data_IF_020137110905
#
_entry.id   IF_020137110905
#
_cell.length_a   1.000
_cell.length_b   1.000
_cell.length_c   1.000
_cell.angle_alpha   90.00
_cell.angle_beta   90.00
_cell.angle_gamma   90.00
#
_symmetry.space_group_name_H-M   'P 1'
#
loop_
_entity.id
_entity.type
_entity.pdbx_description
1 polymer ?
#
# COMPACT_ATOMS: atom_id res chain seq x y z
N UNK A 1 22.11 -1.26 -4.26
CA UNK A 1 23.15 -2.66 -4.23
C UNK A 1 22.41 -3.83 -4.23
N UNK A 2 20.82 -4.01 -3.57
CA UNK A 2 20.43 -5.19 -3.97
C UNK A 2 20.21 -5.76 -5.54
N UNK A 3 19.82 -4.49 -6.06
CA UNK A 3 19.59 -4.77 -7.97
C UNK A 3 21.23 -5.36 -8.26
N UNK A 4 22.04 -4.54 -7.87
CA UNK A 4 23.64 -5.33 -8.27
C UNK A 4 23.88 -6.45 -7.85
N UNK A 5 23.64 -7.08 -6.31
CA UNK A 5 23.49 -8.11 -6.34
C UNK A 5 23.09 -9.21 -7.33
N UNK A 6 21.33 -9.02 -7.58
CA UNK A 6 21.05 -9.69 -8.18
C UNK A 6 20.93 -9.98 -9.49
N UNK A 7 21.08 -8.51 -9.89
CA UNK A 7 21.50 -8.58 -11.67
C UNK A 7 22.93 -9.70 -11.79
N UNK A 8 24.01 -10.07 -10.55
CA UNK A 8 24.88 -10.99 -10.34
C UNK A 8 24.80 -12.17 -10.44
N UNK A 9 22.99 -12.53 -10.44
CA UNK A 9 23.06 -14.33 -10.42
C UNK A 9 23.11 -14.68 -11.67
N UNK A 10 21.59 -15.11 -12.00
CA UNK A 10 20.93 -16.10 -13.21
C UNK A 10 19.80 -15.43 -13.10
N UNK A 11 19.39 -14.57 -11.84
CA UNK A 11 17.68 -14.11 -11.64
C UNK A 11 17.80 -12.53 -12.90
N UNK A 12 16.50 -12.60 -13.30
CA UNK A 12 15.96 -11.58 -14.34
C UNK A 12 15.17 -10.86 -13.70
N UNK A 13 14.05 -11.27 -13.03
CA UNK A 13 12.57 -10.52 -12.68
C UNK A 13 13.01 -10.39 -11.31
N UNK A 14 12.83 -9.20 -10.72
CA UNK A 14 12.85 -8.37 -9.47
C UNK A 14 11.42 -7.72 -9.02
N UNK A 15 10.82 -8.14 -7.84
CA UNK A 15 9.61 -7.72 -7.86
C UNK A 15 9.98 -6.88 -6.25
N UNK A 16 9.77 -6.18 -5.95
CA UNK A 16 9.29 -5.31 -4.96
C UNK A 16 7.84 -4.87 -4.61
N UNK A 17 7.96 -5.92 -3.18
CA UNK A 17 6.41 -5.74 -2.64
C UNK A 17 6.16 -4.83 -1.56
N UNK A 18 5.61 -3.58 -1.52
CA UNK A 18 5.22 -2.04 -0.95
C UNK A 18 3.96 -1.99 0.07
N UNK A 19 3.97 -2.43 1.16
CA UNK A 19 3.39 -2.03 1.89
C UNK A 19 2.92 -0.73 3.02
N UNK A 20 3.61 -0.06 1.70
CA UNK A 20 3.53 1.75 2.69
C UNK A 20 3.83 2.74 1.25
N UNK A 21 2.66 3.25 1.68
CA UNK A 21 2.73 4.36 0.20
C UNK A 21 3.62 5.63 0.04
N UNK A 22 3.90 5.95 0.72
CA UNK A 22 5.28 7.12 0.87
C UNK A 22 6.46 6.76 -0.50
N UNK A 23 6.65 5.12 -0.35
CA UNK A 23 7.42 4.49 -1.17
C UNK A 23 6.88 4.54 -2.58
N UNK A 24 5.75 4.39 -2.79
CA UNK A 24 5.05 4.14 -4.22
C UNK A 24 6.19 4.91 -5.05
N UNK A 25 6.13 6.30 -5.37
CA UNK A 25 6.99 7.04 -6.43
C UNK A 25 8.05 7.07 -6.39
N UNK A 26 8.80 6.39 -5.23
CA UNK A 26 10.27 6.35 -5.93
C UNK A 26 10.42 4.89 -6.24
N UNK A 27 9.90 3.79 -5.72
CA UNK A 27 10.10 2.51 -6.30
C UNK A 27 9.40 2.33 -7.59
N UNK A 28 8.63 3.11 -8.40
CA UNK A 28 8.41 3.11 -9.45
C UNK A 28 9.16 3.51 -10.17
N UNK A 29 10.10 4.38 -10.04
CA UNK A 29 11.24 5.25 -10.94
C UNK A 29 12.55 4.39 -10.37
N UNK A 30 12.83 4.08 -9.64
CA UNK A 30 13.74 2.74 -9.09
C UNK A 30 13.80 1.99 -10.12
N UNK A 31 12.44 1.24 -10.60
CA UNK A 31 11.93 0.28 -11.21
C UNK A 31 12.64 0.14 -12.91
N UNK A 32 12.37 1.76 -12.77
CA UNK A 32 12.54 1.83 -13.99
C UNK A 32 14.18 2.19 -14.49
N UNK A 33 14.78 2.55 -13.92
CA UNK A 33 16.50 3.26 -13.68
C UNK A 33 16.99 1.80 -13.07
N UNK A 34 16.40 0.85 -12.31
CA UNK A 34 17.18 -0.81 -12.18
C UNK A 34 17.15 -1.57 -13.65
N UNK A 35 15.78 -1.25 -14.21
CA UNK A 35 15.97 -1.83 -15.53
C UNK A 35 16.58 -1.47 -16.79
N UNK A 36 16.96 -0.48 -16.84
CA UNK A 36 17.72 0.68 -17.58
C UNK A 36 19.16 0.24 -17.01
N UNK A 37 19.40 0.56 -15.76
CA UNK A 37 21.20 -0.15 -15.62
C UNK A 37 21.42 -1.41 -15.57
N UNK A 38 20.60 -2.66 -15.35
CA UNK A 38 21.17 -4.00 -14.99
C UNK A 38 20.49 -5.06 -16.23
N UNK A 39 19.12 -4.38 -16.92
CA UNK A 39 19.27 -4.99 -17.83
C UNK A 39 17.58 -5.74 -17.09
N UNK A 40 17.30 -5.58 -15.84
CA UNK A 40 15.90 -6.57 -14.58
C UNK A 40 15.02 -6.10 -15.04
N UNK A 41 13.92 -6.92 -15.79
CA UNK A 41 12.48 -6.99 -15.31
C UNK A 41 12.03 -6.68 -13.98
N UNK A 42 11.80 -5.25 -14.09
CA UNK A 42 11.67 -4.81 -12.53
C UNK A 42 9.85 -4.49 -12.05
N UNK A 43 9.51 -5.08 -11.05
CA UNK A 43 7.95 -4.79 -11.12
C UNK A 43 7.85 -4.54 -9.35
N UNK A 44 6.52 -3.62 -9.62
CA UNK A 44 6.11 -3.15 -7.78
C UNK A 44 4.36 -3.76 -7.61
N UNK A 45 4.49 -4.11 -6.68
CA UNK A 45 3.06 -4.82 -6.02
C UNK A 45 3.03 -4.49 -4.78
N UNK A 46 1.81 -3.98 -4.62
CA UNK A 46 1.33 -3.97 -3.13
C UNK A 46 -0.22 -4.54 -2.57
N UNK A 47 0.06 -5.06 -1.55
CA UNK A 47 -0.97 -5.93 -1.01
C UNK A 47 -2.44 -5.07 -1.02
N UNK A 48 -2.71 -4.21 -1.01
CA UNK A 48 -3.53 -2.73 -1.31
C UNK A 48 -2.81 -1.67 -1.90
N UNK A 49 -3.43 -1.09 -3.65
CA UNK A 49 -3.49 0.08 -3.71
C UNK A 49 -3.31 1.21 -2.78
N UNK A 50 -2.37 2.18 -2.18
CA UNK A 50 -2.66 2.87 -1.59
C UNK A 50 -3.76 3.96 -1.89
N UNK A 51 -5.15 4.58 -1.13
CA UNK A 51 -5.96 5.14 -1.68
C UNK A 51 -5.41 6.56 -2.67
N UNK A 52 -4.24 7.38 -1.71
CA UNK A 52 -3.37 8.17 -2.32
C UNK A 52 -2.95 8.16 -3.80
N UNK A 53 -2.60 6.46 -4.17
CA UNK A 53 -2.35 6.59 -5.52
C UNK A 53 -3.38 5.78 -6.15
N UNK A 54 -4.39 6.34 -5.80
CA UNK A 54 -5.82 5.63 -7.00
C UNK A 54 -6.31 4.37 -6.26
N UNK A 55 -5.80 3.85 -4.78
CA UNK A 55 -6.71 2.86 -4.50
C UNK A 55 -8.00 3.07 -3.79
N UNK A 56 -8.36 2.13 -3.70
CA UNK A 56 -9.87 1.91 -2.90
C UNK A 56 -9.74 2.38 -1.52
N UNK A 57 -10.93 2.73 -0.85
CA UNK A 57 -10.72 3.24 0.72
C UNK A 57 -12.13 2.78 1.05
N UNK A 58 -12.48 2.49 2.06
CA UNK A 58 -13.77 2.43 2.67
C UNK A 58 -14.95 3.32 2.21
N UNK A 59 -16.12 2.96 2.17
CA UNK A 59 -16.98 4.15 2.19
C UNK A 59 -17.58 5.29 3.67
N UNK A 60 -16.91 4.32 5.00
CA UNK A 60 -16.87 4.96 5.98
C UNK A 60 -15.96 6.05 6.29
N UNK A 61 -14.37 5.58 5.34
CA UNK A 61 -13.11 6.47 5.54
C UNK A 61 -13.68 7.63 4.66
N UNK A 62 -14.39 7.31 3.52
CA UNK A 62 -14.66 8.88 2.47
C UNK A 62 -13.45 9.10 1.75
N UNK A 63 -12.69 7.62 1.16
CA UNK A 63 -11.86 8.25 0.37
C UNK A 63 -10.06 8.65 1.48
N UNK A 64 -10.61 8.73 2.30
CA UNK A 64 -9.12 9.74 3.36
C UNK A 64 -8.13 8.28 4.08
N UNK A 65 -9.07 7.03 4.34
CA UNK A 65 -8.35 5.97 5.14
C UNK A 65 -7.17 5.16 4.90
N UNK A 66 -6.08 6.13 4.84
CA UNK A 66 -4.70 5.59 4.07
C UNK A 66 -3.61 5.43 5.44
N UNK A 67 -3.49 5.36 6.77
CA UNK A 67 -2.94 4.71 7.62
C UNK A 67 -3.48 4.70 9.00
N UNK A 68 -3.21 3.01 9.31
CA UNK A 68 -4.22 2.88 10.78
C UNK A 68 -5.64 2.85 10.51
N UNK A 69 -6.29 3.21 9.39
CA UNK A 69 -7.17 2.76 9.43
C UNK A 69 -7.96 0.91 9.39
N UNK A 70 -9.16 0.62 8.96
CA UNK A 70 -10.07 -0.23 9.57
C UNK A 70 -9.31 -1.64 8.30
N UNK A 71 -8.91 -1.17 7.58
CA UNK A 71 -8.15 -2.66 6.53
C UNK A 71 -6.93 -2.89 7.12
N UNK A 72 -5.87 -1.91 7.78
CA UNK A 72 -4.41 -2.06 8.29
C UNK A 72 -4.63 -2.71 9.56
N UNK A 73 -6.03 -2.08 10.47
CA UNK A 73 -5.77 -2.48 12.07
C UNK A 73 -6.45 -3.74 11.59
N UNK A 74 -7.46 -4.53 10.94
CA UNK A 74 -8.02 -5.89 10.52
C UNK A 74 -7.01 -6.88 10.51
N UNK A 75 -6.39 -6.41 9.37
CA UNK A 75 -5.18 -7.47 8.86
C UNK A 75 -3.82 -7.92 10.31
N UNK A 76 -3.44 -6.64 10.94
CA UNK A 76 -2.50 -6.74 11.95
C UNK A 76 -3.45 -7.68 12.80
N UNK A 77 -4.56 -7.51 13.11
CA UNK A 77 -5.47 -8.25 14.30
C UNK A 77 -5.40 -9.43 14.12
N UNK A 78 -5.35 -10.01 12.86
CA UNK A 78 -5.26 -11.32 12.49
C UNK A 78 -3.92 -11.69 12.51
N UNK A 79 -3.04 -11.19 11.55
CA UNK A 79 -1.52 -11.33 11.54
C UNK A 79 -0.57 -11.44 12.82
N UNK A 80 -0.86 -10.25 13.82
CA UNK A 80 -0.22 -10.34 15.05
C UNK A 80 -1.07 -10.51 16.38
N UNK A 81 -2.06 -11.47 16.46
CA UNK A 81 -2.73 -11.49 17.83
C UNK A 81 -2.37 -10.74 18.81
N UNK A 82 -2.78 -9.81 19.61
CA UNK A 82 -2.01 -9.53 21.05
C UNK A 82 -0.65 -8.39 20.64
N UNK A 83 -0.84 -8.15 19.61
CA UNK A 83 -0.32 -6.38 19.11
C UNK A 83 -1.19 -5.04 18.95
N UNK A 84 -2.51 -5.91 18.76
CA UNK A 84 -3.18 -4.74 18.16
C UNK A 84 -4.43 -4.64 19.61
N UNK A 85 -4.44 -3.81 20.21
CA UNK A 85 -5.56 -3.29 21.20
C UNK A 85 -6.51 -2.20 21.07
N UNK A 86 -7.30 -2.75 20.49
CA UNK A 86 -8.87 -2.36 20.07
C UNK A 86 -9.46 -1.01 20.43
N UNK A 87 -9.34 -1.26 22.11
CA UNK A 87 -9.51 -0.21 23.28
C UNK A 87 -8.82 1.16 22.57
N UNK A 88 -7.91 1.38 22.04
CA UNK A 88 -7.23 2.28 21.24
C UNK A 88 -7.78 2.80 20.29
N UNK A 89 -8.55 2.12 19.49
CA UNK A 89 -9.04 1.82 18.39
C UNK A 89 -9.64 3.34 18.43
N UNK A 90 -9.46 4.63 17.66
CA UNK A 90 -10.04 6.24 17.67
C UNK A 90 -10.10 6.39 16.20
N UNK A 91 -11.38 6.76 16.19
CA UNK A 91 -11.70 7.70 14.37
C UNK A 91 -10.88 8.95 14.19
N UNK A 92 -10.13 9.17 13.10
CA UNK A 92 -9.29 10.25 12.58
C UNK A 92 -9.27 10.06 11.07
N UNK A 93 -10.36 10.60 10.96
CA UNK A 93 -10.85 10.66 8.90
C UNK A 93 -10.82 12.36 8.99
N UNK A 94 -9.65 12.38 8.24
CA UNK A 94 -9.95 14.29 7.65
C UNK A 94 -11.34 14.88 7.18
N UNK A 95 -12.50 14.32 7.50
CA UNK A 95 -13.73 15.24 6.95
C UNK A 95 -13.39 16.66 6.04
N UNK A 96 -12.50 17.65 6.93
CA UNK A 96 -12.59 18.69 5.99
C UNK A 96 -12.04 18.81 4.65
N UNK A 97 -11.10 17.73 4.38
CA UNK A 97 -10.80 17.57 3.21
C UNK A 97 -11.86 16.71 2.41
N UNK A 98 -13.01 16.29 2.53
CA UNK A 98 -14.05 16.04 1.79
C UNK A 98 -15.33 16.48 0.79
N UNK A 99 -14.62 18.03 1.47
CA UNK A 99 -15.09 19.06 0.62
C UNK A 99 -14.31 19.58 -0.49
N UNK A 100 -13.05 19.07 -0.61
CA UNK A 100 -12.06 19.26 -1.65
C UNK A 100 -12.65 18.89 -2.77
N UNK A 101 -12.55 19.44 -4.28
CA UNK A 101 -12.46 19.09 -5.93
C UNK A 101 -10.94 18.27 -5.83
N UNK A 102 -9.95 18.71 -6.14
CA UNK A 102 -8.55 18.55 -6.16
C UNK A 102 -7.45 17.89 -5.13
N UNK A 103 -7.57 18.91 -4.25
CA UNK A 103 -6.34 18.68 -3.15
C UNK A 103 -7.09 17.94 -2.01
N UNK A 104 -7.13 16.56 -2.19
CA UNK A 104 -7.25 15.63 -1.12
C UNK A 104 -6.21 14.24 -1.59
N UNK A 105 -6.66 13.02 -0.71
CA UNK A 105 -6.15 11.76 -1.15
C UNK A 105 -7.19 10.84 -2.20
N UNK A 106 -6.17 10.49 -3.30
CA UNK A 106 -6.52 10.01 -4.41
C UNK A 106 -7.10 11.05 -5.62
N UNK A 107 -7.11 12.55 -5.17
CA UNK A 107 -7.29 13.69 -6.20
C UNK A 107 -6.09 14.00 -7.28
N UNK A 108 -6.72 14.79 -7.96
CA UNK A 108 -5.56 15.07 -9.23
C UNK A 108 -4.23 15.78 -8.64
N UNK A 109 -4.66 16.49 -7.77
CA UNK A 109 -3.59 17.42 -6.91
C UNK A 109 -3.01 17.12 -6.01
N UNK A 110 -1.44 16.96 -6.17
CA UNK A 110 -0.26 15.78 -5.12
C UNK A 110 0.08 16.86 -4.65
N UNK A 111 -0.07 16.58 -2.92
CA UNK A 111 0.57 17.75 -1.74
C UNK A 111 1.50 16.81 -1.21
N UNK A 112 2.56 17.90 -0.33
CA UNK A 112 3.42 17.58 0.73
C UNK A 112 2.84 17.71 1.73
N UNK A 113 2.53 16.40 2.96
CA UNK A 113 2.12 15.88 4.32
C UNK A 113 2.87 14.97 4.71
N UNK A 114 2.70 15.42 6.15
CA UNK A 114 2.66 14.53 7.53
C UNK A 114 1.77 14.01 8.16
N UNK A 115 2.01 12.64 8.19
CA UNK A 115 1.01 11.86 9.66
C UNK A 115 0.20 13.25 10.96
N UNK A 116 1.34 13.72 11.02
CA UNK A 116 1.21 15.33 12.36
C UNK A 116 0.38 16.35 11.89
N UNK A 117 0.37 16.40 9.96
CA UNK A 117 -0.58 17.18 9.54
C UNK A 117 -2.03 16.88 9.79
N UNK A 118 -2.33 15.88 10.34
CA UNK A 118 -3.77 15.02 10.16
C UNK A 118 -3.93 14.92 11.97
N UNK A 119 -2.88 15.14 13.18
CA UNK A 119 -3.41 15.19 14.12
C UNK A 119 -2.31 14.16 15.10
N UNK A 120 -2.32 14.47 16.65
CA UNK A 120 -0.95 13.86 16.86
C UNK A 120 -1.17 12.47 17.19
N UNK A 121 -2.13 11.38 17.01
CA UNK A 121 -2.35 10.32 17.21
C UNK A 121 -1.69 9.21 15.96
N UNK A 122 -1.07 10.22 14.94
CA UNK A 122 -0.51 9.83 13.77
C UNK A 122 -1.08 8.92 12.34
N UNK A 123 -2.20 8.01 13.15
CA UNK A 123 -3.50 7.19 12.02
C UNK A 123 -4.44 8.57 11.30
N UNK A 124 -5.06 8.03 10.49
CA UNK A 124 -5.55 8.58 9.03
C UNK A 124 -6.78 7.36 9.15
N UNK A 125 -7.73 7.66 9.43
CA UNK A 125 -8.32 6.54 8.96
C UNK A 125 -9.33 6.22 10.33
N UNK A 126 -10.28 5.38 9.90
CA UNK A 126 -10.80 4.29 10.87
C UNK A 126 -10.91 3.38 11.33
N UNK A 127 -10.46 2.56 12.58
CA UNK A 127 -9.70 1.17 13.09
C UNK A 127 -10.96 0.29 13.96
N UNK A 128 -11.89 1.59 14.38
CA UNK A 128 -13.08 1.16 15.20
C UNK A 128 -13.95 -0.03 14.82
N UNK A 129 -13.51 -0.33 13.08
CA UNK A 129 -14.97 -1.68 13.01
C UNK A 129 -13.54 -3.04 12.87
N UNK A 130 -12.65 -2.92 13.19
CA UNK A 130 -11.66 -3.70 12.89
C UNK A 130 -11.41 -4.91 13.65
N UNK A 131 -11.92 -6.04 12.54
CA UNK A 131 -12.02 -7.82 13.43
C UNK A 131 -10.69 -8.51 12.75
N UNK A 132 -10.37 -9.61 13.54
CA UNK A 132 -10.29 -10.62 13.39
C UNK A 132 -10.61 -11.31 11.64
N UNK A 133 -11.60 -11.54 11.55
CA UNK A 133 -12.51 -12.11 10.47
C UNK A 133 -12.04 -11.39 9.63
N UNK A 134 -12.86 -9.62 9.61
CA UNK A 134 -12.28 -9.09 8.46
C UNK A 134 -10.82 -9.12 7.97
N UNK A 135 -9.76 -9.33 9.15
CA UNK A 135 -8.49 -9.11 8.92
C UNK A 135 -7.76 -10.82 8.02
N UNK A 136 -8.42 -11.74 8.45
CA UNK A 136 -8.42 -13.12 8.00
C UNK A 136 -8.91 -13.03 6.30
N UNK A 137 -10.37 -12.65 5.98
CA UNK A 137 -10.49 -12.30 4.34
C UNK A 137 -9.77 -11.63 3.66
N UNK A 138 -9.24 -10.48 4.07
CA UNK A 138 -8.24 -9.25 3.53
C UNK A 138 -6.89 -10.16 3.28
N UNK A 139 -6.64 -10.84 4.01
CA UNK A 139 -5.20 -11.75 4.00
C UNK A 139 -5.42 -12.91 2.75
N UNK A 140 -6.36 -13.07 2.67
CA UNK A 140 -6.67 -14.36 1.62
C UNK A 140 -6.75 -13.62 0.31
N UNK A 141 -7.41 -12.71 0.46
CA UNK A 141 -7.71 -11.98 -1.19
C UNK A 141 -6.54 -11.08 -1.28
N UNK A 142 -5.66 -11.07 -0.38
CA UNK A 142 -4.01 -10.02 -1.40
C UNK A 142 -3.52 -11.12 -1.64
N UNK A 143 -3.46 -12.55 -0.55
CA UNK A 143 -2.14 -13.88 -1.37
C UNK A 143 -2.85 -14.47 -2.20
N UNK A 144 -3.98 -14.11 -2.69
CA UNK A 144 -4.33 -14.98 -3.64
C UNK A 144 -4.25 -14.22 -5.22
N UNK A 145 -4.35 -12.84 -4.88
CA UNK A 145 -4.22 -11.64 -6.17
C UNK A 145 -2.84 -11.60 -5.98
N UNK A 146 -1.99 -11.45 -4.96
CA UNK A 146 -0.37 -11.53 -5.21
C UNK A 146 -0.07 -12.82 -5.90
N UNK A 147 0.06 -13.92 -5.57
CA UNK A 147 -0.32 -15.52 -6.07
C UNK A 147 -0.50 -15.18 -7.49
N UNK A 148 -1.50 -14.57 -8.02
CA UNK A 148 -2.01 -14.57 -9.98
C UNK A 148 -0.80 -13.43 -10.25
N UNK A 149 -0.48 -12.68 -9.78
CA UNK A 149 0.28 -11.47 -9.87
C UNK A 149 1.97 -12.47 -10.68
N UNK A 150 2.06 -13.00 -9.31
CA UNK A 150 3.54 -13.49 -9.56
C UNK A 150 3.90 -14.22 -10.77
N UNK A 151 2.76 -15.13 -11.06
CA UNK A 151 2.46 -15.99 -12.48
C UNK A 151 2.62 -15.44 -13.30
N UNK A 152 1.75 -14.37 -13.31
CA UNK A 152 2.01 -13.46 -14.73
C UNK A 152 3.13 -12.98 -14.97
N UNK A 153 3.74 -12.69 -13.53
CA UNK A 153 4.93 -11.89 -13.61
C UNK A 153 6.28 -12.50 -14.12
N UNK A 154 6.05 -14.20 -14.17
CA UNK A 154 7.16 -14.70 -14.10
C UNK A 154 6.90 -15.20 -15.87
N UNK A 155 5.57 -15.15 -16.29
CA UNK A 155 5.81 -15.30 -18.20
C UNK A 155 5.59 -14.12 -18.67
N UNK A 156 5.86 -12.63 -18.24
CA UNK A 156 6.16 -11.24 -18.65
C UNK A 156 6.93 -11.16 -19.46
N UNK A 157 7.50 -10.75 -20.84
CA UNK A 157 8.21 -10.35 -21.37
C UNK A 157 7.91 -9.45 -22.21
N UNK A 158 8.46 -8.60 -22.43
CA UNK A 158 8.66 -7.81 -23.93
C UNK A 158 8.49 -8.09 -25.21
N UNK A 159 7.00 -7.97 -25.89
CA UNK A 159 7.80 -7.95 -27.78
C UNK A 159 9.25 -8.20 -27.79
N UNK A 160 10.28 -8.60 -28.75
CA UNK A 160 11.05 -8.30 -29.07
C UNK A 160 10.73 -7.88 -31.00
#
# INVERSE_FOLDING_TARGET
DLAVCVAATPARRLVFLNGHGGNSSLLVTACRDLRVAHGLLTFLVHPFIPPASGGPSTEEELGMGIHGGLHETALFAYLRPGQVDMKQAVRSVPEWMAANEWVRFGGSVQFGWTSRDFGPQGHIGDPSGATVDLGCRLFDEVVGAMASQLREIADFDFPG
#
